data_IF_269365590600
#
_entry.id   IF_269365590600
#
_cell.length_a   1.000
_cell.length_b   1.000
_cell.length_c   1.000
_cell.angle_alpha   90.00
_cell.angle_beta   90.00
_cell.angle_gamma   90.00
#
_symmetry.space_group_name_H-M   'P 1'
#
loop_
_entity.id
_entity.type
_entity.pdbx_description
1 polymer ?
#
# COMPACT_ATOMS: atom_id res chain seq x y z
N UNK A 1 70.60 -32.33 -1.66
CA UNK A 1 70.83 -31.64 -2.43
C UNK A 1 70.61 -30.37 -3.05
N UNK A 2 69.57 -29.09 -2.80
CA UNK A 2 68.87 -29.05 -3.72
C UNK A 2 69.25 -28.20 -5.30
N UNK A 3 68.08 -28.26 -6.36
CA UNK A 3 67.45 -27.50 -6.74
C UNK A 3 66.22 -27.24 -7.41
N UNK A 4 65.78 -26.17 -6.76
CA UNK A 4 64.77 -25.61 -7.28
C UNK A 4 64.98 -25.03 -8.43
N UNK A 5 63.91 -25.35 -9.33
CA UNK A 5 63.83 -25.01 -10.47
C UNK A 5 62.12 -24.10 -10.75
N UNK A 6 61.56 -22.77 -10.36
CA UNK A 6 60.34 -22.65 -10.27
C UNK A 6 60.19 -22.34 -11.83
N UNK A 7 59.29 -22.48 -12.52
CA UNK A 7 58.31 -22.12 -14.10
C UNK A 7 56.97 -21.42 -13.77
N UNK A 8 57.45 -20.30 -14.51
CA UNK A 8 56.63 -19.35 -14.38
C UNK A 8 56.02 -19.12 -15.57
N UNK A 9 54.75 -19.80 -16.18
CA UNK A 9 54.31 -18.95 -17.26
C UNK A 9 52.94 -18.87 -17.22
N UNK A 10 52.67 -17.47 -17.56
CA UNK A 10 51.74 -16.60 -17.39
C UNK A 10 50.64 -16.86 -18.74
N UNK A 11 49.86 -16.16 -18.57
CA UNK A 11 48.64 -15.76 -19.57
C UNK A 11 48.21 -16.45 -20.75
N UNK A 12 46.98 -16.82 -20.86
CA UNK A 12 46.22 -16.00 -22.13
C UNK A 12 44.76 -16.54 -21.23
N UNK A 13 43.72 -15.69 -20.89
CA UNK A 13 42.37 -15.66 -20.53
C UNK A 13 41.53 -16.90 -21.00
N UNK A 14 40.53 -16.96 -20.01
CA UNK A 14 39.15 -17.84 -20.55
C UNK A 14 38.37 -16.84 -19.14
N UNK A 15 38.29 -15.72 -19.56
CA UNK A 15 37.10 -15.22 -18.85
C UNK A 15 35.91 -16.02 -18.68
N UNK A 16 35.52 -17.19 -17.97
CA UNK A 16 34.00 -17.55 -17.74
C UNK A 16 33.29 -17.14 -16.35
N UNK A 17 33.00 -15.99 -17.41
CA UNK A 17 31.70 -14.96 -16.88
C UNK A 17 30.54 -16.43 -17.63
N UNK A 18 30.21 -17.21 -16.06
CA UNK A 18 29.31 -17.59 -16.28
C UNK A 18 27.80 -16.81 -15.52
N UNK A 19 27.38 -16.16 -16.53
CA UNK A 19 26.14 -15.56 -16.42
C UNK A 19 25.43 -16.58 -16.38
N UNK A 20 25.02 -17.10 -15.27
CA UNK A 20 23.61 -17.63 -14.71
C UNK A 20 23.62 -16.46 -15.15
N UNK A 21 22.63 -16.47 -16.80
CA UNK A 21 21.05 -15.84 -17.09
C UNK A 21 20.62 -16.86 -15.53
N UNK A 22 20.11 -16.37 -14.71
CA UNK A 22 18.65 -16.14 -13.87
C UNK A 22 17.52 -15.73 -14.89
N UNK A 23 17.07 -16.67 -15.63
CA UNK A 23 15.64 -16.23 -16.18
C UNK A 23 14.97 -15.64 -14.84
N UNK A 24 15.41 -14.70 -14.68
CA UNK A 24 14.28 -13.87 -13.79
C UNK A 24 13.46 -13.01 -14.34
N UNK A 25 12.43 -14.21 -15.16
CA UNK A 25 11.17 -13.89 -15.09
C UNK A 25 11.13 -13.76 -14.08
N UNK A 26 10.70 -12.51 -13.56
CA UNK A 26 10.30 -12.29 -12.35
C UNK A 26 8.79 -11.70 -11.64
N UNK A 27 8.21 -12.65 -12.28
CA UNK A 27 7.29 -12.70 -11.12
C UNK A 27 7.80 -12.55 -9.65
N UNK A 28 7.75 -11.59 -9.28
CA UNK A 28 8.00 -11.56 -7.86
C UNK A 28 6.94 -12.03 -7.01
N UNK A 29 6.90 -13.24 -6.82
CA UNK A 29 5.83 -13.86 -6.27
C UNK A 29 6.17 -13.71 -4.07
N UNK A 30 7.34 -13.11 -3.68
CA UNK A 30 7.05 -12.36 -2.93
C UNK A 30 6.23 -12.18 -2.36
N UNK A 31 5.42 -12.77 -1.45
CA UNK A 31 4.35 -11.69 -1.21
C UNK A 31 4.32 -10.57 0.05
N UNK A 32 5.22 -9.47 -0.45
CA UNK A 32 5.87 -8.35 0.70
C UNK A 32 4.54 -7.51 0.59
N UNK A 33 4.18 -6.97 2.03
CA UNK A 33 3.35 -5.99 2.05
C UNK A 33 3.61 -4.75 1.21
N UNK A 34 2.59 -3.82 0.26
CA UNK A 34 2.85 -2.68 -0.30
C UNK A 34 1.95 -1.70 0.26
N UNK A 35 1.83 -0.51 -0.22
CA UNK A 35 1.23 0.57 -0.23
C UNK A 35 1.18 1.48 -1.30
N UNK A 36 0.08 2.54 -1.09
CA UNK A 36 -0.46 3.31 -2.83
C UNK A 36 -1.23 4.19 -2.01
N UNK A 37 -1.44 5.00 -2.87
CA UNK A 37 -1.19 6.47 -2.54
C UNK A 37 -2.62 7.27 -3.26
N UNK A 38 -3.84 7.28 -2.67
CA UNK A 38 -5.17 7.74 -3.97
C UNK A 38 -4.77 9.40 -3.41
N UNK A 39 -4.98 10.07 -4.22
CA UNK A 39 -3.82 11.56 -3.79
C UNK A 39 -4.49 12.22 -4.58
N UNK A 40 -5.64 13.73 -3.43
CA UNK A 40 -6.41 14.12 -4.40
C UNK A 40 -7.77 14.14 -5.65
N UNK A 41 -8.10 13.17 -4.86
CA UNK A 41 -9.11 12.20 -5.78
C UNK A 41 -10.34 12.95 -5.04
N UNK A 42 -11.75 12.53 -5.56
CA UNK A 42 -13.32 13.30 -5.77
C UNK A 42 -13.75 11.63 -5.17
N UNK A 43 -14.96 11.48 -4.60
CA UNK A 43 -16.07 11.09 -4.79
C UNK A 43 -16.99 10.86 -5.83
N UNK A 44 -17.10 10.09 -6.50
CA UNK A 44 -18.03 9.92 -7.77
C UNK A 44 -19.24 9.94 -6.96
N UNK A 45 -20.29 10.56 -7.20
CA UNK A 45 -21.47 10.45 -7.23
C UNK A 45 -22.65 9.78 -8.17
N UNK A 46 -23.48 8.68 -7.79
CA UNK A 46 -24.33 7.91 -8.54
C UNK A 46 -25.26 7.87 -7.41
N UNK A 47 -27.14 7.98 -7.74
CA UNK A 47 -28.07 8.02 -6.74
C UNK A 47 -28.31 6.61 -6.20
N UNK A 48 -27.59 5.44 -6.53
CA UNK A 48 -27.90 4.04 -6.65
C UNK A 48 -27.34 3.55 -5.13
N UNK A 49 -25.82 4.17 -5.56
CA UNK A 49 -24.58 3.70 -4.38
C UNK A 49 -24.29 4.95 -3.90
N UNK A 50 -24.44 5.85 -3.75
CA UNK A 50 -24.37 7.39 -2.93
C UNK A 50 -22.69 7.67 -3.80
N UNK A 51 -22.03 8.71 -2.66
CA UNK A 51 -20.37 8.57 -3.03
C UNK A 51 -19.40 7.81 -2.74
N UNK A 52 -19.08 7.57 -3.68
CA UNK A 52 -18.01 6.23 -4.06
C UNK A 52 -16.55 6.92 -4.55
N UNK A 53 -15.50 5.92 -4.30
CA UNK A 53 -14.36 6.10 -5.44
C UNK A 53 -14.42 4.20 -5.43
N UNK A 54 -14.14 4.01 -6.54
CA UNK A 54 -13.91 2.87 -7.22
C UNK A 54 -12.27 2.60 -7.88
N UNK A 55 -11.65 1.33 -7.48
CA UNK A 55 -10.49 1.42 -7.93
C UNK A 55 -10.29 -0.13 -8.45
N UNK A 56 -9.89 -0.69 -9.66
CA UNK A 56 -9.14 -1.77 -10.25
C UNK A 56 -7.82 -2.36 -9.44
N UNK A 57 -7.56 -3.66 -8.92
CA UNK A 57 -6.48 -3.93 -8.47
C UNK A 57 -5.67 -4.74 -9.76
N UNK A 58 -4.40 -3.80 -10.20
CA UNK A 58 -3.59 -4.30 -11.34
C UNK A 58 -2.24 -4.10 -10.98
N UNK A 59 -1.72 -5.72 -10.50
CA UNK A 59 -2.18 -6.62 -10.87
C UNK A 59 -3.50 -6.99 -9.24
N UNK A 60 -4.24 -7.95 -9.75
CA UNK A 60 -4.84 -8.57 -8.49
C UNK A 60 -3.85 -9.04 -7.42
N UNK A 61 -4.37 -8.87 -5.96
CA UNK A 61 -3.96 -9.61 -4.89
C UNK A 61 -4.20 -10.82 -4.97
N UNK A 62 -3.27 -11.14 -3.91
CA UNK A 62 -3.97 -13.15 -3.42
C UNK A 62 -5.03 -12.59 -2.90
N UNK A 63 -5.72 -13.87 -2.70
CA UNK A 63 -6.94 -13.85 -2.26
C UNK A 63 -7.23 -14.20 -0.73
N UNK A 64 -5.23 -14.42 -0.28
CA UNK A 64 -5.50 -14.33 0.87
C UNK A 64 -4.79 -12.90 1.91
N UNK A 65 -4.94 -11.95 0.97
CA UNK A 65 -4.05 -10.63 1.09
C UNK A 65 -5.25 -9.93 1.90
N UNK A 66 -5.20 -8.87 2.74
CA UNK A 66 -6.13 -7.96 3.44
C UNK A 66 -5.65 -6.27 2.59
N UNK A 67 -7.00 -5.80 2.83
CA UNK A 67 -6.52 -4.58 2.65
C UNK A 67 -6.98 -3.45 3.86
N UNK A 68 -5.78 -2.05 3.81
CA UNK A 68 -6.56 -1.57 4.85
C UNK A 68 -6.27 0.10 4.40
N UNK A 69 -7.32 0.68 4.90
CA UNK A 69 -7.29 1.90 4.62
C UNK A 69 -7.70 3.18 5.12
N UNK A 70 -6.75 3.99 5.02
CA UNK A 70 -6.30 5.21 5.94
C UNK A 70 -7.01 6.32 4.68
N UNK A 71 -7.59 7.36 5.86
CA UNK A 71 -7.78 8.58 5.34
C UNK A 71 -6.65 10.01 5.77
N UNK A 72 -6.68 10.56 5.38
CA UNK A 72 -5.77 12.11 5.09
C UNK A 72 -6.49 12.88 6.23
N UNK A 73 -6.43 12.91 7.34
CA UNK A 73 -7.26 13.84 8.49
C UNK A 73 -6.91 14.96 8.38
N UNK A 74 -5.45 15.09 8.56
CA UNK A 74 -4.97 16.53 8.34
C UNK A 74 -3.15 16.25 8.69
N UNK A 75 -2.62 17.45 8.68
CA UNK A 75 -1.29 17.59 8.83
C UNK A 75 -0.73 18.31 9.89
N UNK A 76 0.28 17.61 10.35
CA UNK A 76 0.96 18.62 11.85
C UNK A 76 1.47 19.88 11.01
N UNK A 77 2.39 19.28 9.78
CA UNK A 77 3.27 20.26 9.19
C UNK A 77 3.37 19.67 7.76
N UNK A 78 4.01 20.08 6.94
CA UNK A 78 3.94 19.54 5.32
C UNK A 78 4.87 17.93 5.63
N UNK A 79 5.42 17.61 6.15
CA UNK A 79 6.31 16.51 6.26
C UNK A 79 5.34 15.60 7.18
N UNK A 80 4.30 16.03 7.60
CA UNK A 80 3.95 15.22 8.85
C UNK A 80 2.00 14.78 8.92
N UNK A 81 1.97 14.09 8.02
CA UNK A 81 0.78 13.21 7.77
C UNK A 81 0.14 13.10 8.96
N UNK A 82 -1.21 13.02 9.45
CA UNK A 82 -2.06 12.63 10.48
C UNK A 82 -3.36 11.56 9.76
N UNK A 83 -3.01 10.27 9.52
CA UNK A 83 -3.65 9.07 9.26
C UNK A 83 -4.80 8.53 10.04
N UNK A 84 -5.92 8.56 9.82
CA UNK A 84 -7.01 8.04 10.43
C UNK A 84 -7.70 6.66 9.76
N UNK A 85 -7.50 5.59 10.04
CA UNK A 85 -8.08 4.00 9.73
C UNK A 85 -9.34 4.56 9.25
N UNK A 86 -10.59 3.75 8.16
CA UNK A 86 -11.41 3.50 8.21
C UNK A 86 -11.71 2.36 8.37
N UNK A 87 -13.00 1.50 8.69
CA UNK A 87 -14.32 2.34 8.70
C UNK A 87 -14.36 3.71 9.74
N UNK A 88 -15.24 4.66 9.49
CA UNK A 88 -15.11 5.99 10.67
C UNK A 88 -16.41 6.77 10.46
N UNK A 89 -17.09 6.92 11.75
CA UNK A 89 -18.29 8.39 11.52
C UNK A 89 -17.33 9.68 12.14
N UNK A 90 -17.82 10.08 11.68
CA UNK A 90 -17.14 12.00 12.03
C UNK A 90 -18.47 12.25 12.48
N UNK A 91 -18.40 13.35 14.09
CA UNK A 91 -19.49 13.83 14.00
C UNK A 91 -19.46 15.33 14.00
N UNK A 92 -20.38 15.88 12.80
CA UNK A 92 -19.99 16.92 12.04
C UNK A 92 -21.46 18.03 12.55
N UNK A 93 -21.51 19.27 12.32
CA UNK A 93 -22.69 20.30 12.86
C UNK A 93 -23.70 19.75 11.94
N UNK A 94 -23.50 19.40 10.94
CA UNK A 94 -24.33 19.04 9.31
C UNK A 94 -24.89 17.71 10.19
N UNK A 95 -24.47 17.06 10.80
CA UNK A 95 -25.06 15.28 11.08
C UNK A 95 -23.62 14.59 11.39
N UNK A 96 -23.99 13.11 10.70
CA UNK A 96 -23.26 12.58 10.94
C UNK A 96 -22.55 11.86 9.40
N UNK A 97 -21.00 11.87 9.49
CA UNK A 97 -20.87 11.64 8.02
C UNK A 97 -19.88 10.09 8.41
N UNK A 98 -20.43 8.80 7.87
CA UNK A 98 -19.31 8.03 7.45
C UNK A 98 -18.92 7.31 6.34
N UNK A 99 -17.26 7.00 6.82
CA UNK A 99 -16.54 6.56 5.45
C UNK A 99 -16.30 5.14 5.65
N UNK A 100 -16.71 4.31 5.04
CA UNK A 100 -16.66 2.12 4.74
C UNK A 100 -15.94 2.20 3.78
N UNK A 101 -15.78 1.16 3.73
CA UNK A 101 -15.02 0.29 2.67
C UNK A 101 -15.26 -1.06 2.70
N UNK A 102 -15.36 -1.57 0.63
CA UNK A 102 -14.84 -2.96 0.88
C UNK A 102 -13.86 -3.10 0.04
N UNK A 103 -13.46 -4.69 -0.49
CA UNK A 103 -12.74 -4.83 -1.28
C UNK A 103 -12.95 -6.67 -1.73
N UNK A 104 -12.44 -6.73 -2.63
CA UNK A 104 -11.78 -8.54 -3.41
C UNK A 104 -10.57 -8.08 -3.76
N UNK A 105 -10.47 -9.56 -4.18
CA UNK A 105 -8.90 -9.79 -4.68
C UNK A 105 -8.68 -8.73 -6.12
N UNK A 106 -9.93 -8.37 -6.83
CA UNK A 106 -9.88 -7.39 -7.79
C UNK A 106 -10.20 -6.13 -7.70
N UNK A 107 -10.28 -5.75 -6.72
CA UNK A 107 -11.19 -4.36 -6.25
C UNK A 107 -11.36 -4.17 -4.86
N UNK A 108 -11.43 -2.61 -4.86
CA UNK A 108 -12.19 -1.71 -3.77
C UNK A 108 -12.79 -0.92 -3.91
N UNK A 109 -13.78 -0.75 -3.07
CA UNK A 109 -14.56 0.71 -3.25
C UNK A 109 -14.56 1.45 -1.85
N UNK A 110 -14.61 2.66 -1.63
CA UNK A 110 -14.63 3.58 -0.60
C UNK A 110 -15.95 4.06 -0.59
N UNK A 111 -16.51 4.37 0.54
CA UNK A 111 -17.81 4.93 0.40
C UNK A 111 -17.60 6.01 1.20
N UNK A 112 -18.52 7.07 1.01
CA UNK A 112 -18.91 8.18 2.18
C UNK A 112 -20.25 8.50 1.89
N UNK A 113 -21.04 8.15 3.58
CA UNK A 113 -22.40 8.51 3.75
C UNK A 113 -23.11 9.40 4.83
N UNK A 114 -23.70 9.19 4.94
CA UNK A 114 -24.36 10.40 6.20
C UNK A 114 -25.68 10.56 6.34
N UNK A 115 -26.02 11.26 7.98
CA UNK A 115 -27.28 11.47 7.74
C UNK A 115 -27.85 13.20 7.71
N UNK A 116 -26.74 13.29 6.42
CA UNK A 116 -26.96 14.62 6.04
C UNK A 116 -26.76 15.08 4.36
N UNK A 117 -27.01 16.18 3.31
CA UNK A 117 -26.40 15.97 2.16
C UNK A 117 -24.89 16.62 2.50
N UNK A 118 -24.38 15.35 2.07
CA UNK A 118 -23.01 15.60 1.72
C UNK A 118 -22.04 16.71 0.65
N UNK A 119 -23.28 17.13 -0.19
CA UNK A 119 -22.62 17.86 -1.18
C UNK A 119 -22.75 19.64 -0.80
N UNK A 120 -23.42 19.37 1.11
CA UNK A 120 -23.23 20.84 1.57
C UNK A 120 -21.56 20.92 2.31
N UNK A 121 -20.93 19.80 1.85
CA UNK A 121 -19.65 19.96 2.75
C UNK A 121 -18.85 19.44 2.01
N UNK A 122 -18.49 20.09 0.72
CA UNK A 122 -17.54 19.12 -0.11
C UNK A 122 -15.97 18.89 0.35
N UNK A 123 -15.86 19.97 1.29
CA UNK A 123 -14.11 19.32 1.87
C UNK A 123 -13.78 17.69 2.74
N UNK A 124 -15.11 17.25 2.43
CA UNK A 124 -15.25 15.66 2.85
C UNK A 124 -15.08 14.64 1.65
N UNK A 125 -15.59 15.14 0.81
CA UNK A 125 -16.00 14.32 -0.63
C UNK A 125 -15.13 14.78 -1.76
N UNK A 126 -14.08 15.85 -1.93
CA UNK A 126 -13.30 16.01 -3.00
C UNK A 126 -11.85 16.83 -2.11
N UNK A 127 -11.11 16.46 -3.30
CA UNK A 127 -9.58 16.53 -2.89
C UNK A 127 -9.47 15.87 -1.67
N UNK A 128 -9.78 14.66 -1.62
CA UNK A 128 -9.38 13.32 -0.49
C UNK A 128 -7.96 12.96 -0.82
N UNK A 129 -7.65 12.07 0.07
CA UNK A 129 -6.69 11.44 -0.09
C UNK A 129 -5.97 10.22 1.06
N UNK A 130 -6.01 9.05 0.09
CA UNK A 130 -5.98 8.37 1.12
C UNK A 130 -4.99 6.90 0.80
N UNK A 131 -4.37 6.22 1.85
CA UNK A 131 -3.60 4.75 2.37
C UNK A 131 -4.39 3.73 1.49
N UNK A 132 -3.73 2.93 1.04
CA UNK A 132 -4.22 1.71 0.47
C UNK A 132 -3.21 0.60 1.12
N UNK A 133 -3.17 -0.07 2.31
CA UNK A 133 -1.95 -0.86 2.22
C UNK A 133 -2.54 -2.38 1.97
N UNK A 134 -1.88 -3.07 1.57
CA UNK A 134 -1.92 -4.64 1.10
C UNK A 134 -1.48 -5.26 2.40
N UNK A 135 -1.43 -5.88 2.98
CA UNK A 135 -1.16 -6.91 3.73
C UNK A 135 -1.12 -8.62 3.77
N UNK A 136 -0.16 -8.87 3.37
CA UNK A 136 -0.20 -10.25 2.97
C UNK A 136 -0.73 -11.62 4.24
N UNK A 137 -1.47 -12.25 4.29
CA UNK A 137 -2.27 -12.75 5.46
C UNK A 137 -0.70 -14.21 5.83
N UNK A 138 -0.01 -14.56 5.10
CA UNK A 138 1.06 -15.57 5.90
C UNK A 138 2.70 -14.49 6.70
N UNK A 139 2.27 -13.01 6.44
CA UNK A 139 2.92 -12.33 7.12
C UNK A 139 2.62 -11.91 8.47
N UNK A 140 1.09 -12.21 8.82
CA UNK A 140 0.50 -12.40 9.91
C UNK A 140 0.93 -13.20 10.93
N UNK A 141 1.50 -14.14 10.49
CA UNK A 141 1.57 -15.56 11.42
C UNK A 141 3.34 -15.55 12.17
N UNK A 142 3.99 -14.47 11.18
CA UNK A 142 5.35 -14.67 11.51
C UNK A 142 6.47 -13.65 12.72
N UNK A 143 5.48 -13.63 13.66
CA UNK A 143 6.26 -12.70 14.97
C UNK A 143 5.31 -11.88 15.24
N UNK A 144 4.62 -11.08 14.73
CA UNK A 144 3.66 -10.00 14.81
C UNK A 144 3.52 -9.83 16.24
N UNK A 145 4.27 -9.31 17.46
CA UNK A 145 3.47 -8.49 18.18
C UNK A 145 2.59 -8.23 18.07
N UNK A 146 1.14 -8.03 18.54
CA UNK A 146 -0.33 -7.96 18.04
C UNK A 146 -0.36 -6.07 17.15
N UNK A 147 -0.01 -6.37 16.16
CA UNK A 147 -0.10 -5.01 15.07
C UNK A 147 -1.18 -4.37 15.63
N UNK A 148 -1.04 -3.01 15.81
CA UNK A 148 -2.14 -1.85 15.68
C UNK A 148 -2.61 -1.49 14.58
N UNK A 149 -3.34 -2.18 13.71
CA UNK A 149 -3.98 -1.85 12.46
C UNK A 149 -4.62 -0.16 12.26
N UNK A 150 -5.06 0.03 13.84
CA UNK A 150 -5.55 1.28 13.65
C UNK A 150 -4.17 2.20 13.28
N UNK A 151 -3.22 2.38 13.79
CA UNK A 151 -2.04 2.92 13.81
C UNK A 151 -1.33 2.60 12.61
N UNK A 152 -1.13 3.55 11.24
CA UNK A 152 -0.70 3.71 10.09
C UNK A 152 0.77 3.22 10.65
N UNK A 153 1.33 3.84 11.20
CA UNK A 153 2.66 4.11 11.73
C UNK A 153 3.21 2.58 11.95
N UNK A 154 2.35 2.39 13.31
CA UNK A 154 2.56 0.61 13.24
C UNK A 154 2.53 -0.38 12.05
N UNK A 155 2.07 -0.08 11.31
CA UNK A 155 1.14 -1.87 10.34
C UNK A 155 2.83 -0.83 9.26
N UNK A 156 3.14 0.07 8.70
CA UNK A 156 4.20 0.18 8.25
C UNK A 156 5.57 -0.44 8.58
N UNK A 157 5.38 0.08 9.79
CA UNK A 157 6.92 -0.37 10.70
C UNK A 157 6.89 -2.24 10.72
N UNK A 158 5.50 -2.59 11.06
CA UNK A 158 5.40 -4.25 11.24
C UNK A 158 5.85 -4.82 9.72
N UNK A 159 5.17 -4.38 9.20
CA UNK A 159 5.49 -5.02 7.51
C UNK A 159 6.82 -4.51 6.82
N UNK A 160 7.64 -3.47 7.46
CA UNK A 160 8.92 -3.00 6.89
C UNK A 160 8.49 -2.35 5.55
N UNK A 161 7.45 -1.33 5.31
CA UNK A 161 7.10 -1.41 4.02
C UNK A 161 7.88 0.38 3.62
N UNK A 162 8.44 0.11 2.55
CA UNK A 162 9.24 0.95 2.12
C UNK A 162 8.35 2.69 1.90
N UNK A 163 7.84 3.23 2.79
CA UNK A 163 7.39 4.34 2.44
C UNK A 163 7.48 5.55 0.64
N UNK A 164 9.24 5.38 0.70
CA UNK A 164 9.44 6.03 -0.51
C UNK A 164 9.26 5.75 -1.74
N UNK A 165 9.13 4.45 -1.95
CA UNK A 165 8.40 3.91 -2.85
C UNK A 165 6.22 3.58 -3.09
N UNK A 166 6.06 4.32 -1.94
CA UNK A 166 4.45 4.61 -2.11
C UNK A 166 4.41 4.94 -3.54
N UNK A 167 3.62 4.46 -4.46
CA UNK A 167 3.25 4.81 -5.74
C UNK A 167 1.42 5.36 -5.33
N UNK A 168 1.45 6.14 -6.25
CA UNK A 168 0.30 6.75 -6.47
C UNK A 168 -0.54 6.18 -7.61
N UNK A 169 -1.71 5.34 -7.21
CA UNK A 169 -2.72 4.70 -7.69
C UNK A 169 -3.36 6.34 -8.25
N UNK A 170 -3.99 5.94 -9.76
CA UNK A 170 -4.44 6.46 -10.62
C UNK A 170 -6.10 5.92 -10.44
#
# INVERSE_FOLDING_TARGET
>A
MSKKLTLILAFIGMIGLTTACSNEDDIDNDTIAEAFELRNVNFDFNPADGYTIYRALNPQIFASDVILIYRLAGTIDSSTPIWQQIPRTLYLPEGELDYDFDFSKEDFTIYAGGTYDLATTPTYITNETFRIVIVPAYLSNKGASQVDFSDYNAVIKAYNIDESKIKIMK
#
